data_IF_061079787706
#
_entry.id   IF_061079787706
#
_cell.length_a   1.000
_cell.length_b   1.000
_cell.length_c   1.000
_cell.angle_alpha   90.00
_cell.angle_beta   90.00
_cell.angle_gamma   90.00
#
_symmetry.space_group_name_H-M   'P 1'
#
loop_
_entity.id
_entity.type
_entity.pdbx_description
1 polymer ?
#
# COMPACT_ATOMS: atom_id res chain seq x y z
N UNK A 1 -31.60 5.40 -11.45
CA UNK A 1 -31.85 4.77 -10.15
C UNK A 1 -30.22 3.96 -10.34
N UNK A 2 -28.76 3.49 -10.77
CA UNK A 2 -27.71 2.61 -10.19
C UNK A 2 -28.03 1.99 -8.97
N UNK A 3 -28.50 0.48 -9.25
CA UNK A 3 -28.33 -0.47 -7.83
C UNK A 3 -26.98 -0.85 -7.89
N UNK A 4 -25.73 -0.51 -6.86
CA UNK A 4 -24.86 -1.21 -6.41
C UNK A 4 -25.36 -2.53 -6.05
N UNK A 5 -24.40 -3.03 -6.91
CA UNK A 5 -24.31 -4.72 -6.75
C UNK A 5 -23.06 -5.06 -5.59
N UNK A 6 -24.07 -5.14 -4.13
CA UNK A 6 -22.80 -5.27 -3.39
C UNK A 6 -22.40 -7.23 -4.10
N UNK A 7 -21.06 -7.30 -4.66
CA UNK A 7 -20.62 -8.84 -5.38
C UNK A 7 -20.76 -9.76 -3.90
N UNK A 8 -21.78 -10.16 -3.02
CA UNK A 8 -21.38 -11.27 -2.10
C UNK A 8 -21.06 -12.15 -3.05
N UNK A 9 -19.72 -13.16 -3.33
CA UNK A 9 -18.84 -14.25 -3.72
C UNK A 9 -19.38 -15.06 -2.74
N UNK A 10 -20.38 -15.43 -3.10
CA UNK A 10 -20.91 -17.24 -2.33
C UNK A 10 -20.21 -18.39 -3.08
N UNK A 11 -19.01 -18.43 -2.89
CA UNK A 11 -17.96 -19.41 -3.40
C UNK A 11 -18.02 -20.53 -2.63
N UNK A 12 -19.31 -21.76 -2.60
CA UNK A 12 -19.67 -22.83 -1.76
C UNK A 12 -18.91 -23.75 -3.12
N UNK A 13 -17.86 -23.96 -3.12
CA UNK A 13 -16.99 -25.35 -3.62
C UNK A 13 -16.41 -25.74 -2.28
N UNK A 14 -16.43 -27.12 -1.83
CA UNK A 14 -16.37 -27.46 -0.68
C UNK A 14 -14.76 -27.66 -1.06
N UNK A 15 -13.70 -27.47 -0.53
CA UNK A 15 -12.31 -27.29 -0.50
C UNK A 15 -11.88 -27.02 1.10
N UNK A 16 -11.50 -28.58 1.57
CA UNK A 16 -10.89 -28.58 2.72
C UNK A 16 -10.35 -27.31 3.49
N UNK A 17 -11.07 -26.62 4.03
CA UNK A 17 -10.35 -25.42 4.29
C UNK A 17 -10.10 -25.49 6.21
N UNK A 18 -8.60 -25.85 6.06
CA UNK A 18 -7.71 -25.51 7.38
C UNK A 18 -8.08 -24.10 8.09
N UNK A 19 -9.26 -24.23 8.95
CA UNK A 19 -9.45 -23.33 9.66
C UNK A 19 -8.40 -22.88 10.22
N UNK A 20 -7.42 -22.12 9.98
CA UNK A 20 -6.04 -21.16 11.02
C UNK A 20 -7.38 -20.52 11.66
N UNK A 21 -7.16 -20.83 13.06
CA UNK A 21 -7.99 -19.73 13.95
C UNK A 21 -6.88 -18.68 14.19
N UNK A 22 -7.46 -17.75 13.36
CA UNK A 22 -6.58 -16.16 13.86
C UNK A 22 -7.47 -15.50 14.75
N UNK A 23 -6.57 -15.82 15.92
CA UNK A 23 -7.10 -15.08 16.98
C UNK A 23 -7.44 -13.25 16.38
N UNK A 24 -8.70 -12.95 16.46
CA UNK A 24 -9.13 -11.66 16.38
C UNK A 24 -8.49 -10.67 17.06
N UNK A 25 -7.57 -10.74 17.55
CA UNK A 25 -7.33 -9.16 18.31
C UNK A 25 -6.95 -8.59 17.36
N UNK A 26 -7.67 -7.39 17.81
CA UNK A 26 -7.33 -6.29 16.48
C UNK A 26 -6.36 -5.85 15.80
N UNK A 27 -6.00 -6.59 14.61
CA UNK A 27 -4.80 -6.14 14.11
C UNK A 27 -4.41 -4.95 13.66
N UNK A 28 -3.50 -3.81 14.21
CA UNK A 28 -3.26 -2.60 13.89
C UNK A 28 -2.02 -2.21 13.97
N UNK A 29 -1.22 -1.44 13.26
CA UNK A 29 -0.59 -1.50 12.99
C UNK A 29 0.21 0.24 14.32
N UNK A 30 1.19 -0.68 14.98
CA UNK A 30 1.39 0.04 16.33
C UNK A 30 3.05 0.98 15.99
N UNK A 31 2.87 2.08 14.86
CA UNK A 31 3.85 3.09 14.67
C UNK A 31 4.51 3.73 15.57
N UNK A 32 4.11 3.88 17.52
CA UNK A 32 4.79 4.67 17.87
C UNK A 32 5.40 3.71 18.83
N UNK A 33 5.55 2.62 18.75
CA UNK A 33 6.55 1.56 19.54
C UNK A 33 7.72 1.53 18.21
N UNK A 34 7.63 1.39 17.44
CA UNK A 34 8.54 1.07 16.30
C UNK A 34 9.37 2.26 15.98
N UNK A 35 8.74 3.29 15.50
CA UNK A 35 9.46 4.63 15.27
C UNK A 35 11.27 4.83 16.30
N UNK A 36 11.24 4.42 17.52
CA UNK A 36 12.20 4.62 18.31
C UNK A 36 13.36 3.52 17.65
N UNK A 37 12.82 2.48 16.93
CA UNK A 37 14.21 1.65 16.46
C UNK A 37 14.61 2.04 14.73
N UNK A 38 14.35 3.31 14.63
CA UNK A 38 14.95 3.90 13.59
C UNK A 38 15.90 4.57 13.81
N UNK A 39 17.13 4.98 12.90
CA UNK A 39 17.97 5.47 12.32
C UNK A 39 17.33 7.52 12.85
N UNK A 40 17.34 8.69 13.54
CA UNK A 40 16.99 9.70 13.77
C UNK A 40 17.36 10.33 12.36
N UNK A 41 18.21 10.15 11.77
CA UNK A 41 18.20 10.69 10.33
C UNK A 41 17.69 10.18 8.50
N UNK A 42 17.59 10.38 8.36
CA UNK A 42 17.01 9.84 7.32
C UNK A 42 18.50 9.70 5.89
N UNK A 43 18.26 8.80 5.04
CA UNK A 43 19.21 8.90 4.06
C UNK A 43 19.12 8.08 3.38
N UNK A 44 19.39 9.28 1.98
CA UNK A 44 19.17 8.66 0.50
C UNK A 44 20.29 8.69 -0.41
N UNK A 45 20.81 7.22 -1.26
CA UNK A 45 21.89 6.83 -2.11
C UNK A 45 20.94 6.49 -3.36
N UNK A 46 21.52 6.99 -4.18
CA UNK A 46 22.53 8.03 -4.21
C UNK A 46 21.52 8.91 -4.30
N UNK A 47 22.69 10.45 -3.62
CA UNK A 47 22.24 12.07 -3.78
C UNK A 47 22.38 13.11 -4.81
N UNK A 48 22.32 12.43 -6.01
CA UNK A 48 22.35 12.65 -7.08
C UNK A 48 21.13 13.24 -7.36
N UNK A 49 20.56 14.34 -8.39
CA UNK A 49 19.13 14.63 -8.65
C UNK A 49 18.08 14.48 -7.19
N UNK A 50 18.86 14.58 -5.75
CA UNK A 50 17.85 14.98 -4.90
C UNK A 50 18.12 15.99 -3.81
N UNK A 51 17.13 17.18 -3.82
CA UNK A 51 17.02 17.47 -3.21
C UNK A 51 16.02 17.88 -1.54
N UNK A 52 16.72 17.84 -0.21
CA UNK A 52 16.48 18.15 0.78
C UNK A 52 16.04 19.73 1.17
N UNK A 53 14.54 19.69 1.92
CA UNK A 53 14.07 20.85 2.18
C UNK A 53 13.99 20.04 4.06
N UNK A 54 13.28 20.90 4.74
CA UNK A 54 12.95 20.60 6.27
C UNK A 54 12.14 19.80 6.25
N UNK A 55 11.23 19.67 5.72
CA UNK A 55 10.01 18.87 5.39
C UNK A 55 9.59 18.03 4.15
N UNK A 56 10.71 18.51 2.89
CA UNK A 56 10.35 17.83 1.41
C UNK A 56 11.68 17.06 0.97
N UNK A 57 11.86 15.98 0.87
CA UNK A 57 12.87 15.67 -0.37
C UNK A 57 12.20 15.08 -1.44
N UNK A 58 12.70 16.16 -2.62
CA UNK A 58 12.55 15.42 -3.88
C UNK A 58 13.36 14.96 -4.28
N UNK A 59 13.27 13.84 -5.17
CA UNK A 59 13.45 12.99 -6.28
C UNK A 59 13.22 13.01 -7.76
N UNK A 60 14.37 13.82 -8.49
CA UNK A 60 14.09 14.08 -9.91
C UNK A 60 15.32 13.23 -10.70
N UNK A 61 15.36 11.73 -10.53
CA UNK A 61 16.69 11.66 -11.74
C UNK A 61 16.71 11.88 -13.04
N UNK A 62 17.11 12.17 -13.61
CA UNK A 62 17.65 12.02 -15.04
C UNK A 62 17.32 11.54 -16.23
N UNK A 63 17.56 9.74 -15.46
CA UNK A 63 17.19 8.98 -16.11
C UNK A 63 15.62 8.07 -15.95
N UNK A 64 15.15 7.33 -16.38
CA UNK A 64 13.64 6.39 -15.48
C UNK A 64 15.04 4.86 -15.28
N UNK A 65 14.03 4.23 -14.73
CA UNK A 65 14.78 3.06 -13.62
C UNK A 65 15.76 3.21 -12.45
N UNK A 66 16.23 4.22 -12.47
CA UNK A 66 17.12 4.86 -11.11
C UNK A 66 16.47 4.47 -9.82
N UNK A 67 17.15 3.74 -9.30
CA UNK A 67 16.68 3.06 -7.71
C UNK A 67 17.75 3.82 -6.88
N UNK A 68 16.62 4.68 -6.00
CA UNK A 68 16.91 5.58 -4.78
C UNK A 68 16.59 4.50 -3.47
N UNK A 69 17.78 4.09 -2.51
CA UNK A 69 17.58 3.70 -1.67
C UNK A 69 17.82 4.52 -0.25
N UNK A 70 16.42 4.06 0.61
CA UNK A 70 15.82 5.30 1.36
C UNK A 70 16.22 4.35 2.87
N UNK A 71 16.69 5.41 3.87
CA UNK A 71 16.66 4.21 5.12
C UNK A 71 17.03 5.49 6.22
N UNK A 72 16.31 5.13 7.34
CA UNK A 72 16.26 5.68 8.66
C UNK A 72 15.23 6.31 9.10
N UNK A 73 14.98 7.92 9.82
CA UNK A 73 13.34 8.39 10.18
C UNK A 73 13.18 9.59 9.14
N UNK A 74 12.42 9.88 8.76
CA UNK A 74 11.43 11.29 8.33
C UNK A 74 10.61 11.76 8.48
N UNK A 75 10.47 12.85 9.04
CA UNK A 75 9.01 13.32 9.10
C UNK A 75 8.79 14.51 8.43
N UNK A 76 8.11 14.57 7.36
CA UNK A 76 7.49 15.30 6.09
C UNK A 76 7.18 14.56 5.02
N UNK A 77 7.66 14.98 4.28
CA UNK A 77 6.80 14.34 2.53
C UNK A 77 8.08 13.83 1.69
N UNK A 78 8.22 12.62 0.86
CA UNK A 78 8.78 12.31 -0.08
C UNK A 78 8.15 12.44 -1.07
N UNK A 79 8.88 13.42 -2.28
CA UNK A 79 7.93 13.61 -3.69
C UNK A 79 9.03 13.19 -4.84
N UNK A 80 8.64 11.90 -5.61
CA UNK A 80 8.94 11.32 -6.51
C UNK A 80 8.45 12.12 -7.66
N UNK A 81 9.54 12.72 -8.91
CA UNK A 81 8.47 13.40 -9.97
C UNK A 81 9.10 13.16 -11.19
N UNK A 82 10.12 11.37 -11.25
CA UNK A 82 10.12 11.16 -12.72
C UNK A 82 9.79 9.80 -12.52
N UNK A 83 9.45 9.60 -14.19
CA UNK A 83 8.56 7.80 -14.63
C UNK A 83 9.77 7.54 -14.33
N UNK A 84 9.02 6.00 -13.86
CA UNK A 84 9.87 4.57 -13.70
C UNK A 84 10.98 4.89 -12.76
N UNK A 85 11.08 5.61 -11.75
CA UNK A 85 11.69 5.58 -10.65
C UNK A 85 11.05 4.79 -9.58
N UNK A 86 12.58 3.54 -9.12
CA UNK A 86 12.59 3.17 -8.14
C UNK A 86 12.70 3.52 -6.93
N UNK A 87 12.04 3.36 -5.61
CA UNK A 87 12.34 3.63 -4.23
C UNK A 87 12.63 2.60 -3.40
N UNK A 88 13.77 2.19 -2.98
CA UNK A 88 14.02 0.93 -2.03
C UNK A 88 13.89 1.83 -0.53
N UNK A 89 12.83 0.92 -0.24
CA UNK A 89 13.26 1.27 1.44
C UNK A 89 13.98 -0.11 2.28
N UNK A 90 14.70 0.71 2.71
CA UNK A 90 15.42 0.20 3.67
C UNK A 90 15.92 0.40 5.28
N UNK A 91 14.69 -0.15 6.03
CA UNK A 91 15.06 0.16 6.97
C UNK A 91 14.79 1.73 7.58
N UNK A 92 13.74 2.07 6.60
CA UNK A 92 12.88 3.51 6.33
C UNK A 92 11.34 3.52 7.41
N UNK A 93 11.58 4.59 7.96
CA UNK A 93 10.03 5.23 8.50
C UNK A 93 10.15 6.31 8.19
N UNK A 94 9.03 6.78 7.35
CA UNK A 94 8.72 7.92 6.59
C UNK A 94 7.29 8.25 7.54
N UNK A 95 6.97 9.47 8.10
CA UNK A 95 6.07 10.03 8.66
C UNK A 95 5.42 11.17 7.92
N UNK A 96 4.64 11.62 8.08
CA UNK A 96 4.19 12.81 7.40
C UNK A 96 2.48 13.44 8.75
N UNK A 97 3.16 14.05 9.20
CA UNK A 97 2.19 14.66 10.42
C UNK A 97 1.61 16.07 9.80
N UNK A 98 1.35 16.25 8.66
CA UNK A 98 1.09 17.57 8.00
C UNK A 98 -0.20 16.97 6.84
N UNK A 99 -1.09 17.93 6.88
CA UNK A 99 -2.37 17.35 5.37
C UNK A 99 -1.31 16.59 4.28
N UNK A 100 -0.19 15.54 4.16
CA UNK A 100 0.40 15.68 3.28
C UNK A 100 0.25 14.19 3.29
N UNK A 101 0.53 13.37 1.70
CA UNK A 101 1.19 12.07 2.00
C UNK A 101 2.37 11.90 2.10
N UNK A 102 2.96 10.88 2.69
CA UNK A 102 3.95 10.70 3.42
C UNK A 102 5.23 10.49 2.09
N UNK A 103 4.65 9.58 1.63
CA UNK A 103 5.50 9.48 -0.24
C UNK A 103 4.28 10.06 -1.13
N UNK A 104 4.92 11.07 -1.74
CA UNK A 104 3.63 11.45 -3.46
C UNK A 104 5.10 11.38 -4.34
N UNK A 105 4.23 10.51 -5.29
CA UNK A 105 4.70 10.11 -6.78
C UNK A 105 3.43 10.81 -8.22
N UNK A 106 4.37 11.41 -8.71
CA UNK A 106 3.82 12.50 -9.75
C UNK A 106 3.86 11.55 -10.99
N UNK A 107 4.48 10.64 -11.03
CA UNK A 107 4.64 9.83 -12.42
C UNK A 107 4.56 8.19 -11.82
N UNK A 108 4.89 7.57 -13.02
CA UNK A 108 4.85 5.84 -12.40
C UNK A 108 6.12 5.89 -11.63
N UNK A 109 5.93 4.87 -10.71
CA UNK A 109 6.74 4.50 -9.80
C UNK A 109 6.91 3.14 -9.00
N UNK A 110 8.19 2.44 -8.60
CA UNK A 110 7.89 1.27 -7.88
C UNK A 110 8.41 2.02 -6.33
N UNK A 111 7.77 1.43 -5.56
CA UNK A 111 8.11 1.68 -4.30
C UNK A 111 8.36 0.06 -3.82
N UNK A 112 9.56 -0.19 -3.30
CA UNK A 112 10.43 -1.79 -3.20
C UNK A 112 10.95 -1.72 -1.57
N UNK A 113 10.07 -3.07 -0.62
CA UNK A 113 11.20 -2.98 0.46
C UNK A 113 11.85 -4.03 0.01
N UNK A 114 13.35 -3.34 0.60
CA UNK A 114 14.79 -4.50 0.73
C UNK A 114 14.59 -5.74 1.52
N UNK A 115 14.99 -6.41 1.07
CA UNK A 115 15.33 -7.75 1.91
C UNK A 115 15.28 -7.56 3.10
N UNK A 116 15.25 -8.18 3.79
CA UNK A 116 15.11 -8.30 5.53
C UNK A 116 15.40 -7.07 6.33
N UNK A 117 14.34 -6.19 5.77
CA UNK A 117 13.89 -4.39 6.15
C UNK A 117 12.61 -4.79 6.66
N UNK A 118 12.43 -3.71 7.53
CA UNK A 118 10.97 -3.79 8.06
C UNK A 118 10.87 -1.50 8.08
N UNK A 119 9.62 -1.74 7.10
CA UNK A 119 9.70 -0.28 6.67
C UNK A 119 8.56 0.84 6.77
N UNK A 120 8.05 1.59 6.86
CA UNK A 120 6.64 2.08 7.30
C UNK A 120 6.50 3.54 6.31
N UNK A 121 5.21 3.52 5.33
CA UNK A 121 5.04 5.02 5.35
C UNK A 121 3.56 5.46 5.80
N UNK A 122 3.77 6.39 6.39
CA UNK A 122 2.89 6.87 7.21
C UNK A 122 2.26 8.25 7.07
N UNK A 123 0.85 8.21 6.53
CA UNK A 123 0.10 10.07 6.91
C UNK A 123 -0.49 9.55 8.46
N UNK A 124 -0.42 10.67 9.42
CA UNK A 124 -0.98 10.70 10.42
C UNK A 124 -1.73 12.37 10.60
N UNK A 125 -0.97 13.61 9.47
CA UNK A 125 -1.51 14.57 9.54
C UNK A 125 -3.23 14.54 9.71
N UNK A 126 -3.72 16.24 10.39
CA UNK A 126 -5.15 16.11 10.94
C UNK A 126 -5.79 16.80 9.48
N UNK A 127 -5.27 17.56 8.42
CA UNK A 127 -6.12 17.95 6.90
C UNK A 127 -7.02 17.22 6.34
N UNK A 128 -7.84 18.06 5.87
CA UNK A 128 -8.80 17.57 4.67
C UNK A 128 -8.23 17.17 3.26
N UNK A 129 -7.17 17.26 2.91
CA UNK A 129 -6.60 17.32 1.97
C UNK A 129 -5.38 16.29 1.61
N UNK A 130 -5.43 15.13 2.20
CA UNK A 130 -4.78 13.91 2.53
C UNK A 130 -5.53 13.01 1.93
N UNK A 131 -5.33 12.34 0.74
CA UNK A 131 -5.82 11.61 0.17
C UNK A 131 -5.41 10.36 0.65
N UNK A 132 -4.01 10.04 0.61
CA UNK A 132 -3.41 9.19 0.96
C UNK A 132 -2.14 8.92 1.69
N UNK A 133 -1.95 7.64 2.43
CA UNK A 133 0.14 8.17 2.68
C UNK A 133 0.74 7.35 1.94
N UNK A 134 0.69 6.61 0.92
CA UNK A 134 1.36 6.31 -0.04
C UNK A 134 0.25 7.31 -1.38
N UNK A 135 0.37 7.72 -2.19
CA UNK A 135 -0.31 8.82 -3.26
C UNK A 135 0.49 8.50 -4.42
N UNK A 136 0.16 8.50 -5.64
CA UNK A 136 0.49 8.38 -7.02
C UNK A 136 -0.52 8.88 -7.86
N UNK A 137 0.13 9.96 -8.81
CA UNK A 137 -1.10 10.61 -9.83
C UNK A 137 -0.57 9.55 -11.24
N UNK A 138 -0.24 8.35 -10.92
CA UNK A 138 -0.35 7.80 -11.86
C UNK A 138 0.43 6.43 -11.72
N UNK A 139 0.42 5.83 -12.32
CA UNK A 139 0.73 4.24 -11.90
C UNK A 139 1.43 3.95 -10.89
N UNK A 140 1.55 3.14 -9.71
CA UNK A 140 2.41 2.76 -8.61
C UNK A 140 2.54 1.13 -8.45
N UNK A 141 3.66 0.87 -8.64
CA UNK A 141 4.17 -0.32 -8.24
C UNK A 141 4.53 -0.67 -6.90
N UNK A 142 4.41 -1.80 -5.79
CA UNK A 142 4.33 -1.72 -5.04
C UNK A 142 5.18 -3.25 -4.23
N UNK A 143 5.98 -3.48 -4.07
CA UNK A 143 6.64 -4.94 -3.46
C UNK A 143 8.00 -4.89 -2.92
N UNK A 144 8.94 -5.88 -3.22
CA UNK A 144 9.86 -6.01 -2.63
C UNK A 144 9.83 -7.18 -2.01
N UNK A 145 11.37 -8.17 -1.28
CA UNK A 145 11.14 -8.96 -0.20
C UNK A 145 11.35 -8.66 1.33
N UNK A 146 11.26 -7.63 1.65
CA UNK A 146 10.74 -7.22 3.21
C UNK A 146 9.66 -6.56 3.52
N UNK A 147 9.22 -6.19 4.75
CA UNK A 147 8.22 -5.90 5.10
C UNK A 147 8.05 -4.32 4.99
N UNK A 148 7.09 -3.98 4.51
CA UNK A 148 6.36 -2.52 4.40
C UNK A 148 4.83 -2.72 4.97
N UNK A 149 4.95 -1.34 5.45
CA UNK A 149 3.64 -1.08 6.47
C UNK A 149 3.22 0.16 5.74
N UNK A 150 1.97 0.43 5.84
CA UNK A 150 1.52 1.74 4.46
C UNK A 150 0.39 1.91 5.59
N UNK A 151 0.45 3.50 6.29
CA UNK A 151 -0.61 3.73 7.42
C UNK A 151 -1.43 5.35 6.82
N UNK A 152 -2.37 5.06 6.64
CA UNK A 152 -3.68 6.18 6.51
C UNK A 152 -4.46 6.70 7.56
N UNK A 153 -4.22 7.39 8.53
CA UNK A 153 -4.88 7.81 9.60
C UNK A 153 -6.52 8.64 9.67
N UNK A 154 -6.14 9.23 8.13
CA UNK A 154 -7.69 10.19 8.15
C UNK A 154 -8.07 9.51 6.73
N UNK A 155 -7.33 8.87 6.13
CA UNK A 155 -7.28 8.47 4.71
C UNK A 155 -7.55 7.45 3.97
N UNK A 156 -7.56 7.28 2.96
CA UNK A 156 -6.78 6.20 2.35
C UNK A 156 -5.21 5.89 2.78
N UNK A 157 -5.07 3.90 2.86
CA UNK A 157 -3.60 3.74 3.08
C UNK A 157 -3.02 4.12 1.53
N UNK A 158 -3.10 3.89 0.41
CA UNK A 158 -2.82 3.72 -1.02
C UNK A 158 -4.24 4.31 -1.92
N UNK A 159 -3.31 5.44 -2.46
CA UNK A 159 -4.21 6.05 -3.93
C UNK A 159 -3.27 6.02 -4.90
N UNK A 160 -3.61 5.48 -6.24
CA UNK A 160 -2.84 5.73 -7.69
C UNK A 160 -4.26 5.65 -8.67
N UNK A 161 -3.24 5.92 -9.75
CA UNK A 161 -4.47 5.31 -11.24
C UNK A 161 -4.26 4.04 -11.00
N UNK A 162 -2.96 3.33 -11.00
CA UNK A 162 -3.36 1.90 -10.94
C UNK A 162 -2.03 1.30 -10.14
N UNK A 163 -2.56 0.46 -9.30
CA UNK A 163 -1.88 -0.37 -8.27
C UNK A 163 -1.38 -1.78 -9.10
N UNK A 164 -0.12 -2.09 -8.98
CA UNK A 164 0.13 -3.55 -9.26
C UNK A 164 1.05 -3.95 -8.06
N UNK A 165 0.93 -4.88 -7.49
CA UNK A 165 1.21 -5.85 -6.61
C UNK A 165 2.29 -7.19 -7.17
N UNK A 166 3.50 -6.78 -6.34
CA UNK A 166 4.96 -8.09 -7.01
C UNK A 166 5.82 -7.67 -5.79
N UNK A 167 6.38 -9.20 -5.92
CA UNK A 167 7.91 -9.51 -5.10
C UNK A 167 7.13 -10.41 -4.57
N UNK A 168 7.92 -10.67 -3.33
CA UNK A 168 7.70 -11.98 -2.53
C UNK A 168 7.90 -11.28 -0.39
N UNK A 169 7.45 -10.18 -0.04
CA UNK A 169 7.34 -9.97 0.92
C UNK A 169 6.17 -9.62 1.66
N UNK A 170 5.94 -8.80 2.90
CA UNK A 170 4.64 -9.32 3.58
C UNK A 170 4.25 -7.90 3.69
N UNK A 171 3.42 -6.97 2.89
CA UNK A 171 2.62 -5.75 2.80
C UNK A 171 1.49 -5.47 3.86
N UNK A 172 1.62 -4.92 4.50
CA UNK A 172 0.05 -4.55 5.61
C UNK A 172 -0.24 -2.76 5.25
N UNK A 173 -1.30 -2.91 4.48
CA UNK A 173 -2.07 -1.65 4.37
C UNK A 173 -3.49 -1.15 5.26
N UNK A 174 -3.32 -0.08 5.92
CA UNK A 174 -4.35 0.34 6.64
C UNK A 174 -5.07 1.75 6.24
N UNK A 175 -6.48 1.76 6.20
CA UNK A 175 -7.11 2.92 5.63
C UNK A 175 -7.78 3.58 7.34
N UNK A 176 -8.83 3.90 6.36
CA UNK A 176 -9.76 4.62 7.62
C UNK A 176 -10.84 4.07 7.38
N UNK A 177 -11.84 4.12 8.31
CA UNK A 177 -13.76 3.86 8.30
C UNK A 177 -14.14 4.54 7.14
N UNK A 178 -13.43 5.86 7.06
CA UNK A 178 -14.25 6.66 5.96
C UNK A 178 -12.77 6.65 4.15
N UNK A 179 -12.05 5.75 4.48
CA UNK A 179 -11.34 5.48 3.05
C UNK A 179 -10.77 4.11 3.43
N UNK A 180 -10.43 3.59 1.91
CA UNK A 180 -10.23 2.46 1.35
C UNK A 180 -8.39 1.82 2.07
N UNK A 181 -8.32 0.39 2.06
CA UNK A 181 -6.38 0.63 2.50
C UNK A 181 -6.15 0.51 1.02
N UNK A 182 -6.27 0.33 0.01
CA UNK A 182 -6.04 0.56 -1.48
C UNK A 182 -7.36 1.26 -2.25
N UNK A 183 -7.29 2.59 -3.16
CA UNK A 183 -7.98 2.86 -3.86
C UNK A 183 -7.06 3.23 -5.07
N UNK A 184 -7.95 2.83 -6.29
CA UNK A 184 -7.17 3.17 -7.55
C UNK A 184 -8.48 2.78 -8.88
N UNK A 185 -8.02 3.00 -9.89
CA UNK A 185 -9.08 2.84 -11.08
C UNK A 185 -8.63 1.33 -11.54
N UNK A 186 -7.31 0.91 -11.42
CA UNK A 186 -7.43 -0.60 -11.70
C UNK A 186 -6.46 -1.18 -10.63
N UNK A 187 -6.37 -2.49 -10.00
CA UNK A 187 -5.91 -3.49 -9.40
C UNK A 187 -5.64 -4.55 -9.86
N UNK A 188 -3.52 -4.91 -10.07
CA UNK A 188 -3.49 -6.15 -10.57
C UNK A 188 -2.51 -6.52 -9.81
N UNK A 189 -2.69 -8.42 -9.88
CA UNK A 189 -1.49 -9.06 -9.54
C UNK A 189 -1.66 -10.06 -10.49
N UNK A 190 0.18 -10.39 -11.03
CA UNK A 190 0.51 -11.37 -11.98
C UNK A 190 0.22 -12.31 -11.48
N UNK A 191 0.55 -13.52 -12.42
CA UNK A 191 0.77 -15.04 -11.98
C UNK A 191 2.08 -14.84 -11.02
N UNK A 192 1.85 -16.39 -10.37
CA UNK A 192 3.68 -16.37 -9.95
C UNK A 192 4.09 -15.84 -8.65
N UNK A 193 3.28 -15.02 -8.24
CA UNK A 193 4.15 -13.90 -7.08
C UNK A 193 3.84 -14.90 -5.46
N UNK A 194 4.10 -14.29 -4.95
CA UNK A 194 4.40 -15.31 -3.46
C UNK A 194 4.06 -14.23 -2.18
N UNK A 195 3.66 -13.37 -1.96
CA UNK A 195 3.73 -12.10 -1.41
C UNK A 195 2.91 -12.57 -0.38
N UNK A 196 2.63 -11.66 1.00
CA UNK A 196 1.48 -11.59 1.61
C UNK A 196 1.20 -10.12 1.86
N UNK A 197 -0.39 -9.82 1.50
CA UNK A 197 -0.84 -8.82 1.82
C UNK A 197 -1.63 -8.72 2.53
N UNK A 198 -1.87 -7.93 3.89
CA UNK A 198 -3.37 -7.36 4.82
C UNK A 198 -3.35 -6.38 4.94
N UNK A 199 -5.07 -6.17 4.76
CA UNK A 199 -5.60 -4.80 4.08
C UNK A 199 -6.68 -4.74 5.41
N UNK A 200 -6.31 -3.75 6.51
CA UNK A 200 -6.84 -3.54 7.55
C UNK A 200 -7.67 -2.45 7.99
N UNK A 201 -8.69 -2.14 8.67
CA UNK A 201 -9.58 -1.45 9.38
C UNK A 201 -9.35 -0.04 8.64
N UNK A 202 -10.33 -0.77 7.21
CA UNK A 202 -10.60 0.24 6.11
C UNK A 202 -12.22 0.08 6.09
N UNK A 203 -12.93 1.50 5.25
CA UNK A 203 -14.10 0.98 4.53
C UNK A 203 -14.49 0.04 3.40
N UNK A 204 -12.80 -0.18 2.78
CA UNK A 204 -12.92 -0.83 1.52
C UNK A 204 -11.08 -1.61 1.94
N UNK A 205 -11.20 -3.10 1.89
CA UNK A 205 -10.31 -3.57 1.62
C UNK A 205 -9.73 -2.87 -0.11
N UNK A 206 -9.88 -3.28 -0.87
CA UNK A 206 -9.39 -2.93 -2.10
C UNK A 206 -10.70 -2.09 -2.81
N UNK A 207 -10.64 -0.55 -3.11
CA UNK A 207 -11.23 -0.62 -4.53
C UNK A 207 -11.09 -0.13 -5.52
N UNK A 208 -11.23 -0.44 -6.51
CA UNK A 208 -11.45 -0.44 -7.97
C UNK A 208 -12.51 0.02 -8.65
N UNK A 209 -11.73 1.40 -9.58
CA UNK A 209 -12.84 1.53 -10.33
C UNK A 209 -13.63 1.11 -11.54
N UNK A 210 -12.20 0.73 -12.03
CA UNK A 210 -12.56 0.01 -13.49
C UNK A 210 -11.68 -1.78 -13.66
N UNK A 211 -10.93 -1.89 -12.97
CA UNK A 211 -10.38 -3.34 -13.49
C UNK A 211 -9.77 -3.67 -11.85
N UNK A 212 -10.22 -4.99 -11.51
CA UNK A 212 -9.43 -5.82 -10.71
C UNK A 212 -9.18 -7.37 -10.93
N UNK A 213 -7.63 -7.36 -11.48
CA UNK A 213 -6.97 -8.74 -11.59
C UNK A 213 -6.16 -9.04 -10.45
N UNK A 214 -6.76 -10.46 -10.06
CA UNK A 214 -5.89 -11.29 -8.61
C UNK A 214 -5.37 -12.25 -9.11
N UNK A 215 -4.57 -12.76 -9.77
CA UNK A 215 -3.84 -13.98 -10.30
C UNK A 215 -2.97 -14.60 -9.36
N UNK A 216 -2.69 -14.03 -8.09
CA UNK A 216 -1.92 -15.01 -6.98
C UNK A 216 -1.57 -13.87 -5.70
N UNK A 217 -0.47 -14.55 -4.95
CA UNK A 217 -0.65 -14.22 -3.33
C UNK A 217 -1.55 -14.25 -2.58
N UNK A 218 -1.48 -13.63 -1.49
CA UNK A 218 -2.30 -13.85 -0.35
C UNK A 218 -2.76 -12.75 0.33
N UNK A 219 -3.97 -12.42 0.11
CA UNK A 219 -4.72 -11.71 0.98
C UNK A 219 -5.39 -12.13 2.15
N UNK A 220 -5.07 -11.06 3.10
CA UNK A 220 -5.82 -11.09 4.68
C UNK A 220 -6.80 -9.63 4.66
N UNK A 221 -7.56 -10.16 4.76
CA UNK A 221 -8.83 -8.62 5.11
C UNK A 221 -9.44 -8.55 6.30
N UNK A 222 -8.72 -7.52 6.56
CA UNK A 222 -9.33 -7.84 8.46
C UNK A 222 -10.42 -6.28 8.38
N UNK A 223 -11.56 -6.11 9.53
CA UNK A 223 -12.06 -4.89 9.45
C UNK A 223 -12.35 -4.18 8.63
N UNK A 224 -12.87 -4.47 7.58
CA UNK A 224 -13.22 -3.80 6.50
C UNK A 224 -14.90 -4.06 6.31
N UNK A 225 -15.52 -2.81 6.09
CA UNK A 225 -16.90 -2.82 5.48
C UNK A 225 -16.94 -3.58 4.57
N UNK A 226 -16.09 -3.60 3.41
CA UNK A 226 -15.98 -4.40 1.96
C UNK A 226 -14.78 -4.62 2.13
N UNK A 227 -14.92 -5.79 1.65
CA UNK A 227 -13.23 -7.03 1.57
C UNK A 227 -12.50 -6.36 -0.01
N UNK A 228 -13.77 -6.52 -0.84
CA UNK A 228 -12.78 -6.20 -2.67
C UNK A 228 -13.95 -5.56 -3.15
N UNK A 229 -14.09 -3.84 -3.60
CA UNK A 229 -15.28 -3.37 -4.36
C UNK A 229 -14.53 -2.68 -5.60
N UNK A 230 -15.89 -2.71 -6.60
CA UNK A 230 -15.04 -2.47 -8.04
C UNK A 230 -16.78 -1.94 -8.07
N UNK A 231 -16.70 -0.98 -9.38
CA UNK A 231 -17.42 0.07 -10.15
C UNK A 231 -18.27 -0.73 -11.48
N UNK A 232 -16.84 -1.24 -11.55
CA UNK A 232 -17.46 -2.00 -13.07
C UNK A 232 -17.50 -3.72 -13.05
N UNK A 233 -18.45 -4.47 -13.51
CA UNK A 233 -18.91 -5.81 -13.64
C UNK A 233 -18.12 -6.45 -14.25
N UNK A 234 -17.88 -6.21 -15.23
CA UNK A 234 -17.67 -6.65 -16.66
C UNK A 234 -16.02 -7.53 -16.77
N UNK A 235 -14.95 -6.94 -15.63
CA UNK A 235 -13.81 -7.14 -15.89
C UNK A 235 -13.37 -7.52 -14.98
N UNK A 236 -13.91 -8.17 -13.87
CA UNK A 236 -13.38 -9.03 -13.05
C UNK A 236 -12.80 -10.35 -12.85
N UNK A 237 -11.29 -10.38 -12.70
CA UNK A 237 -10.73 -11.91 -12.73
C UNK A 237 -9.63 -12.05 -11.35
N UNK A 238 -10.62 -12.72 -10.29
CA UNK A 238 -9.90 -13.19 -9.03
C UNK A 238 -10.16 -14.67 -9.47
N UNK A 239 -8.45 -15.50 -9.69
CA UNK A 239 -8.15 -16.74 -10.14
C UNK A 239 -8.48 -17.50 -8.56
N UNK A 240 -8.91 -18.69 -8.60
CA UNK A 240 -9.26 -20.01 -8.09
C UNK A 240 -7.41 -20.01 -7.03
N UNK A 241 -6.23 -19.56 -7.34
CA UNK A 241 -5.06 -19.77 -6.18
C UNK A 241 -4.98 -18.66 -5.65
N UNK A 242 -5.84 -17.74 -5.58
CA UNK A 242 -5.61 -16.53 -4.92
C UNK A 242 -6.15 -17.42 -2.70
N UNK A 243 -5.59 -17.35 -2.29
CA UNK A 243 -5.91 -17.78 -0.84
C UNK A 243 -6.85 -16.27 -0.20
N UNK A 244 -7.84 -16.34 -0.07
CA UNK A 244 -8.74 -15.07 0.73
C UNK A 244 -9.04 -15.46 2.25
N UNK A 245 -8.35 -14.84 2.53
CA UNK A 245 -8.62 -15.28 4.00
C UNK A 245 -9.62 -13.69 4.50
N UNK A 246 -11.22 -14.18 5.01
CA UNK A 246 -11.68 -12.98 5.50
C UNK A 246 -12.06 -13.36 6.82
N UNK A 247 -11.63 -12.22 7.45
CA UNK A 247 -12.51 -12.15 8.64
C UNK A 247 -13.06 -10.50 9.04
N UNK A 248 -14.46 -10.82 9.04
CA UNK A 248 -15.30 -9.99 9.70
C UNK A 248 -15.33 -9.95 11.13
N UNK A 249 -15.45 -8.27 11.54
CA UNK A 249 -15.45 -8.51 12.95
C UNK A 249 -17.22 -7.77 13.33
#
# INVERSE_FOLDING_TARGET
MKKSLVLIISIITFLSFSCVNVNSKKMTIDTKKDKNLYEKKISVFPMENVEISNDVIKIFPQKENTTYTISGYFNGQIVVMKKNTIIKLNNAFIENTSSRAAIKCEEKTEISAAKDSVNYVVSSGRGFFTNAALQSERDLVIGGSGTLFIRGYKCHGVEAEDVKIKGSGDIYIEGTKAGSAVTCDSFTVEEGKTFNCYLLNSKNGIKADEEMKIASGNFYIFNNDVALKTDDESENKIQEQCLLALAIS
#
